data_IF_519161397237
#
_entry.id   IF_519161397237
#
_cell.length_a   1.000
_cell.length_b   1.000
_cell.length_c   1.000
_cell.angle_alpha   90.00
_cell.angle_beta   90.00
_cell.angle_gamma   90.00
#
_symmetry.space_group_name_H-M   'P 1'
#
loop_
_entity.id
_entity.type
_entity.pdbx_description
1 polymer ?
#
# COMPACT_ATOMS: atom_id res chain seq x y z
N UNK A 1 3.62 18.97 3.15
CA UNK A 1 5.05 17.42 3.60
C UNK A 1 4.29 16.59 4.46
N UNK A 2 4.36 15.11 4.15
CA UNK A 2 3.99 14.09 4.63
C UNK A 2 4.85 13.35 5.38
N UNK A 3 4.44 13.19 6.47
CA UNK A 3 5.05 12.33 7.84
C UNK A 3 5.61 11.03 7.87
N UNK A 4 6.27 10.51 8.35
CA UNK A 4 5.76 8.72 8.14
C UNK A 4 5.29 8.15 9.15
N UNK A 5 4.17 7.41 9.07
CA UNK A 5 2.74 7.16 10.33
C UNK A 5 3.14 5.96 10.80
N UNK A 6 4.25 5.53 9.89
CA UNK A 6 4.28 3.81 10.34
C UNK A 6 5.01 2.53 9.28
N UNK A 7 5.35 1.31 9.60
CA UNK A 7 5.28 -0.22 8.09
C UNK A 7 4.01 -0.56 8.52
N UNK A 8 3.89 -0.79 7.10
CA UNK A 8 3.09 -2.09 6.82
C UNK A 8 3.69 -3.07 6.49
N UNK A 9 3.73 -4.42 6.59
CA UNK A 9 4.51 -5.60 7.02
C UNK A 9 3.24 -7.03 5.81
N UNK A 10 3.42 -7.43 5.35
CA UNK A 10 3.10 -8.76 4.37
C UNK A 10 2.98 -9.89 5.20
N UNK A 11 3.90 -10.05 6.11
CA UNK A 11 4.32 -11.08 7.00
C UNK A 11 3.52 -11.00 8.14
N UNK A 12 2.56 -9.53 8.43
CA UNK A 12 2.25 -9.77 9.77
C UNK A 12 0.92 -9.38 9.06
N UNK A 13 -0.33 -9.93 9.57
CA UNK A 13 -1.85 -10.49 9.47
C UNK A 13 -2.61 -8.82 10.36
N UNK A 14 -1.61 -8.25 10.07
CA UNK A 14 -2.28 -6.91 10.99
C UNK A 14 -3.50 -5.85 9.84
N UNK A 15 -4.07 -5.37 10.86
CA UNK A 15 -4.91 -4.18 9.69
C UNK A 15 -3.97 -3.18 10.34
N UNK A 16 -3.70 -2.43 9.35
CA UNK A 16 -3.03 -0.84 9.29
C UNK A 16 -4.55 0.12 9.13
N UNK A 17 -4.22 1.31 9.90
CA UNK A 17 -5.23 2.15 9.62
C UNK A 17 -4.90 3.80 9.05
N UNK A 18 -5.42 4.62 9.25
CA UNK A 18 -5.40 5.87 8.94
C UNK A 18 -6.37 6.69 8.71
N UNK A 19 -6.79 8.23 9.99
CA UNK A 19 -8.09 8.44 10.01
C UNK A 19 -7.36 9.53 8.47
N UNK A 20 -8.88 9.80 7.78
CA UNK A 20 -9.37 10.99 7.05
C UNK A 20 -10.53 12.10 7.47
N UNK A 21 -9.88 13.47 7.21
CA UNK A 21 -10.47 14.51 7.87
C UNK A 21 -11.99 14.38 7.72
N UNK A 22 -12.62 13.51 7.41
CA UNK A 22 -14.06 13.13 6.92
C UNK A 22 -14.97 12.59 7.70
N UNK A 23 -14.31 11.93 8.60
CA UNK A 23 -14.43 10.41 9.93
C UNK A 23 -14.83 9.32 9.03
N UNK A 24 -14.16 8.80 7.97
CA UNK A 24 -13.25 7.86 7.15
C UNK A 24 -12.12 7.49 8.24
N UNK A 25 -12.14 6.28 7.61
CA UNK A 25 -11.07 5.72 8.07
C UNK A 25 -10.28 4.65 6.82
N UNK A 26 -9.17 4.91 6.47
CA UNK A 26 -8.37 4.01 5.36
C UNK A 26 -7.59 3.21 6.46
N UNK A 27 -8.16 1.68 5.43
CA UNK A 27 -7.81 0.34 6.13
C UNK A 27 -6.76 -0.44 4.98
N UNK A 28 -5.86 -0.84 5.65
CA UNK A 28 -5.03 -1.86 4.56
C UNK A 28 -4.82 -3.18 5.50
N UNK A 29 -5.61 -3.77 4.47
CA UNK A 29 -5.35 -5.28 4.96
C UNK A 29 -4.64 -6.19 4.09
N UNK A 30 -3.25 -7.14 4.59
CA UNK A 30 -2.88 -7.98 3.95
C UNK A 30 -4.27 -9.25 3.57
N UNK A 31 -4.24 -9.62 1.70
CA UNK A 31 -4.87 -10.37 1.57
C UNK A 31 -4.48 -11.88 1.36
N UNK A 32 -2.89 -11.55 0.69
CA UNK A 32 -2.02 -12.89 0.77
C UNK A 32 -0.61 -12.16 0.66
N UNK A 33 0.27 -13.15 0.15
CA UNK A 33 1.60 -12.55 0.46
C UNK A 33 2.04 -11.28 -0.65
N UNK A 34 0.59 -11.57 -2.16
CA UNK A 34 1.52 -10.85 -3.22
C UNK A 34 0.12 -9.24 -2.95
N UNK A 35 -0.72 -9.96 -2.54
CA UNK A 35 -1.97 -8.90 -2.97
C UNK A 35 -2.44 -7.87 -1.46
N UNK A 36 -2.77 -6.69 -1.34
CA UNK A 36 -3.71 -6.00 -0.12
C UNK A 36 -4.52 -5.71 -0.87
N UNK A 37 -5.61 -5.03 0.57
CA UNK A 37 -6.76 -3.97 -0.48
C UNK A 37 -6.74 -3.30 0.76
N UNK A 38 -6.72 -1.77 0.35
CA UNK A 38 -6.98 -0.69 0.42
C UNK A 38 -8.20 -0.08 0.41
N UNK A 39 -9.30 0.25 1.69
CA UNK A 39 -10.74 0.23 1.71
C UNK A 39 -10.72 1.27 2.78
N UNK A 40 -12.25 2.03 2.67
CA UNK A 40 -12.87 3.14 3.79
C UNK A 40 -13.60 1.91 4.74
N UNK A 41 -13.62 2.77 5.76
CA UNK A 41 -14.36 2.32 6.71
C UNK A 41 -14.95 3.40 7.41
N UNK A 42 -16.14 3.58 7.67
CA UNK A 42 -16.89 5.24 8.37
C UNK A 42 -16.46 4.49 10.75
N UNK A 43 -16.76 5.13 10.88
CA UNK A 43 -16.94 5.70 12.68
C UNK A 43 -16.79 4.27 13.64
N UNK A 44 -18.36 3.49 12.60
CA UNK A 44 -18.49 2.23 13.11
C UNK A 44 -18.00 1.05 13.14
N UNK A 45 -16.48 1.59 11.90
CA UNK A 45 -15.69 0.19 11.17
C UNK A 45 -16.89 -0.57 10.54
N UNK A 46 -17.58 0.27 9.35
CA UNK A 46 -18.54 -0.27 8.59
C UNK A 46 -17.42 0.14 7.71
N UNK A 47 -17.52 -0.68 5.93
CA UNK A 47 -17.11 -0.65 4.40
C UNK A 47 -17.34 0.58 4.54
N UNK A 48 -17.64 1.63 3.54
CA UNK A 48 -17.82 2.34 2.59
C UNK A 48 -17.32 2.20 1.26
N UNK A 49 -18.18 2.66 0.23
CA UNK A 49 -17.70 2.78 -0.99
C UNK A 49 -16.84 3.92 -1.50
N UNK A 50 -15.86 3.65 -2.39
CA UNK A 50 -14.94 4.52 -2.40
C UNK A 50 -15.72 6.06 -3.40
N UNK A 51 -15.08 7.45 -2.76
CA UNK A 51 -15.67 8.53 -3.62
C UNK A 51 -15.03 8.82 -4.50
N UNK A 52 -15.59 9.36 -5.31
CA UNK A 52 -15.16 9.84 -6.80
C UNK A 52 -13.81 10.94 -6.70
N UNK A 53 -14.01 11.23 -5.57
CA UNK A 53 -12.71 12.59 -5.23
C UNK A 53 -11.59 11.43 -4.68
N UNK A 54 -11.52 10.33 -4.25
CA UNK A 54 -10.42 9.48 -4.01
C UNK A 54 -9.83 8.75 -4.69
N UNK A 55 -8.65 8.92 -4.91
CA UNK A 55 -7.88 8.22 -6.00
C UNK A 55 -6.89 7.81 -5.91
N UNK A 56 -5.83 6.62 -6.49
CA UNK A 56 -4.97 5.62 -5.96
C UNK A 56 -3.79 5.60 -7.44
N UNK A 57 -2.85 6.20 -7.11
CA UNK A 57 -1.84 5.93 -7.91
C UNK A 57 -0.70 5.38 -8.43
N UNK A 58 -0.15 4.56 -8.65
CA UNK A 58 1.34 3.53 -8.56
C UNK A 58 2.60 4.71 -8.83
N UNK A 59 3.50 4.30 -8.61
CA UNK A 59 4.40 5.03 -9.09
C UNK A 59 4.82 5.05 -10.44
N UNK A 60 4.85 4.64 -11.48
CA UNK A 60 4.54 4.61 -12.86
C UNK A 60 3.50 5.67 -13.67
N UNK A 61 2.66 6.08 -12.11
CA UNK A 61 1.51 7.30 -12.56
C UNK A 61 0.44 6.31 -13.55
N UNK A 62 0.13 4.79 -12.88
CA UNK A 62 -1.06 4.84 -13.12
C UNK A 62 -2.20 4.56 -12.21
N UNK A 63 -3.23 5.07 -12.59
CA UNK A 63 -4.64 5.20 -11.68
C UNK A 63 -5.28 3.64 -11.69
N UNK A 64 -5.48 3.23 -10.29
CA UNK A 64 -5.67 2.43 -9.49
C UNK A 64 -7.27 2.13 -9.86
N UNK A 65 -7.80 0.72 -10.74
CA UNK A 65 -9.79 0.46 -10.34
C UNK A 65 -9.71 0.40 -9.25
N UNK A 66 -11.60 1.31 -8.72
CA UNK A 66 -11.59 0.67 -7.94
C UNK A 66 -12.47 -0.89 -7.88
N UNK A 67 -12.11 -1.62 -7.00
CA UNK A 67 -13.12 -2.62 -7.42
C UNK A 67 -14.01 -3.07 -6.26
N UNK A 68 -14.84 -3.64 -6.06
CA UNK A 68 -15.93 -3.96 -5.07
C UNK A 68 -15.46 -3.08 -3.48
N UNK A 69 -15.49 -1.52 -3.94
CA UNK A 69 -15.12 -0.73 -2.86
C UNK A 69 -13.93 -0.79 -2.47
N UNK A 70 -12.63 -1.32 -3.06
CA UNK A 70 -11.60 -1.02 -2.13
C UNK A 70 -10.56 -0.93 -3.97
N UNK A 71 -8.93 -0.69 -3.60
CA UNK A 71 -8.11 -0.53 -4.17
C UNK A 71 -7.16 -2.15 -3.98
N UNK A 72 -6.62 -2.52 -4.92
CA UNK A 72 -5.92 -3.66 -4.47
C UNK A 72 -4.51 -3.03 -4.82
N UNK A 73 -3.93 -3.59 -4.29
CA UNK A 73 -2.16 -2.92 -4.45
C UNK A 73 -1.33 -4.25 -4.13
N UNK A 74 -0.03 -4.30 -4.80
CA UNK A 74 0.92 -5.47 -4.76
C UNK A 74 2.17 -4.77 -4.02
N UNK A 75 2.81 -5.62 -3.36
CA UNK A 75 3.76 -4.95 -2.55
C UNK A 75 4.83 -4.89 -3.47
N UNK A 76 5.21 -5.16 -4.38
CA UNK A 76 6.62 -4.69 -5.59
C UNK A 76 6.12 -3.07 -5.44
N UNK A 77 5.15 -2.57 -5.58
CA UNK A 77 5.25 -1.10 -6.12
C UNK A 77 4.69 -0.14 -4.79
N UNK A 78 5.58 1.51 -5.43
CA UNK A 78 5.34 2.13 -4.38
C UNK A 78 3.16 3.38 -5.04
N UNK A 79 2.26 3.39 -3.74
CA UNK A 79 1.05 3.84 -4.58
C UNK A 79 1.28 5.39 -2.98
N UNK A 80 0.54 6.49 -3.92
CA UNK A 80 -0.40 7.69 -3.37
C UNK A 80 -1.41 7.50 -3.62
N UNK A 81 -2.50 7.78 -2.57
CA UNK A 81 -4.02 7.67 -2.84
C UNK A 81 -4.31 9.31 -2.19
N UNK A 82 -4.70 10.26 -2.89
CA UNK A 82 -4.96 11.47 -2.82
C UNK A 82 -6.87 11.65 -2.66
N UNK A 83 -6.92 12.65 -2.02
CA UNK A 83 -8.12 13.52 -2.31
C UNK A 83 -8.38 14.86 -2.47
N UNK A 84 -9.37 14.83 -3.57
CA UNK A 84 -9.57 15.92 -3.93
C UNK A 84 -8.22 16.25 -4.76
N UNK A 85 -7.50 15.75 -5.06
CA UNK A 85 -6.12 15.33 -6.23
C UNK A 85 -4.80 16.22 -4.77
N UNK A 86 -4.93 16.02 -3.63
CA UNK A 86 -4.16 16.49 -3.06
C UNK A 86 -3.45 15.32 -1.98
N UNK A 87 -2.34 14.65 -2.34
CA UNK A 87 -1.97 13.39 -1.67
C UNK A 87 -2.08 13.57 0.42
N UNK A 88 -2.67 12.48 0.19
CA UNK A 88 -3.06 12.33 1.95
C UNK A 88 -2.66 11.09 2.49
N UNK A 89 -1.88 10.11 1.83
CA UNK A 89 -1.13 8.78 2.39
C UNK A 89 -0.72 8.47 0.76
N UNK A 90 0.80 8.39 1.21
CA UNK A 90 1.98 8.00 0.56
C UNK A 90 2.63 5.91 1.14
N UNK A 91 2.16 4.72 0.07
CA UNK A 91 2.70 3.65 0.66
C UNK A 91 4.46 3.70 -0.13
N UNK A 92 5.05 3.89 0.51
CA UNK A 92 6.42 3.73 -0.09
C UNK A 92 7.22 2.20 0.10
N UNK A 93 7.16 1.41 -1.03
CA UNK A 93 7.79 0.20 -1.55
C UNK A 93 9.46 -0.11 -0.57
N UNK A 94 9.56 -0.36 0.11
CA UNK A 94 11.26 -0.30 0.36
C UNK A 94 12.47 -1.51 0.23
N UNK A 95 11.78 -2.11 -0.81
CA UNK A 95 12.31 -3.05 -1.62
C UNK A 95 13.83 -3.64 -1.06
N UNK A 96 13.29 -5.05 -0.74
CA UNK A 96 14.35 -6.04 -0.23
C UNK A 96 13.67 -7.36 -0.43
N UNK A 97 14.84 -8.11 -0.95
CA UNK A 97 14.72 -9.33 -1.26
C UNK A 97 15.99 -10.21 -0.83
N UNK A 98 15.36 -11.35 0.01
CA UNK A 98 16.87 -12.34 0.17
C UNK A 98 16.99 -12.67 -0.86
N UNK A 99 18.42 -13.30 -0.90
CA UNK A 99 18.80 -14.02 -2.38
C UNK A 99 18.89 -15.52 -1.29
N UNK A 100 18.88 -16.65 -1.46
CA UNK A 100 18.40 -17.67 -0.99
C UNK A 100 19.01 -18.77 -1.86
N UNK A 101 20.40 -19.64 -2.14
CA UNK A 101 21.30 -20.49 -2.94
C UNK A 101 21.74 -21.81 -2.19
N UNK A 102 21.41 -22.64 -2.77
CA UNK A 102 22.61 -24.17 -2.54
C UNK A 102 23.80 -23.26 -1.40
N UNK A 103 24.52 -24.01 -0.24
CA UNK A 103 25.29 -23.71 0.32
C UNK A 103 26.46 -23.70 -0.45
N UNK A 104 26.90 -24.29 -1.83
CA UNK A 104 28.06 -24.62 -2.90
C UNK A 104 27.87 -23.20 -3.45
N UNK A 105 26.54 -22.43 -3.66
CA UNK A 105 26.60 -21.44 -4.70
C UNK A 105 27.67 -19.86 -4.38
N UNK A 106 27.90 -19.80 -5.50
CA UNK A 106 28.73 -18.61 -4.91
C UNK A 106 27.73 -17.31 -5.08
N UNK A 107 28.04 -16.30 -3.97
CA UNK A 107 27.26 -15.17 -4.26
C UNK A 107 27.80 -13.88 -3.67
N UNK A 108 27.55 -12.76 -4.13
CA UNK A 108 28.17 -11.52 -3.97
C UNK A 108 27.40 -10.32 -4.99
N UNK A 109 28.40 -8.93 -4.84
CA UNK A 109 28.18 -7.66 -5.54
C UNK A 109 28.81 -7.59 -6.49
N UNK A 110 28.39 -7.38 -8.07
CA UNK A 110 29.58 -7.14 -8.51
C UNK A 110 29.76 -5.23 -8.73
N UNK A 111 29.99 -4.47 -8.58
CA UNK A 111 30.24 -3.36 -8.83
C UNK A 111 30.06 -3.34 -10.20
N UNK A 112 28.98 -1.95 -10.78
CA UNK A 112 28.67 -1.71 -11.79
C UNK A 112 29.20 -0.64 -12.01
N UNK A 113 30.31 -0.74 -12.73
CA UNK A 113 30.91 0.60 -13.62
C UNK A 113 30.21 2.06 -14.28
#
# INVERSE_FOLDING_TARGET
MLALKGSFSYTQNNVNFMDLDNGLTIRIECIDEEIARVYLVDAHGVQQPIPANITMINAAGHVLPIVNDMFLITWINSYTLSVNGQPRMVLNNQKQQAINGPLHALSGVLAGG
#
